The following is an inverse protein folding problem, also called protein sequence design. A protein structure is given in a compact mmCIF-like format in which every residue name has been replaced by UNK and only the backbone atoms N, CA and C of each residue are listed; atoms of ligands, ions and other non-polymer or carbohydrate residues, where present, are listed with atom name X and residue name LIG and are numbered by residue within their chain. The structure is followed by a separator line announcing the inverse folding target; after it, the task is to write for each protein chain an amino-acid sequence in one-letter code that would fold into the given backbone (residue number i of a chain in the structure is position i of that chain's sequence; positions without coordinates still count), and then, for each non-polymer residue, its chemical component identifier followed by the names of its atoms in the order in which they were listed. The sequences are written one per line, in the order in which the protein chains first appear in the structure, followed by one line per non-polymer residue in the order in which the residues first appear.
data_IF_617560303235
#
_entry.id   IF_617560303235
#
_cell.length_a   1.000
_cell.length_b   1.000
_cell.length_c   1.000
_cell.angle_alpha   90.00
_cell.angle_beta   90.00
_cell.angle_gamma   90.00
#
_symmetry.space_group_name_H-M   'P 1'
#
loop_
_entity.id
_entity.type
_entity.pdbx_description
1 polymer ?
#
# COMPACT_ATOMS: atom_id res chain seq x y z
N UNK A 1 6.89 -72.01 -64.67
CA UNK A 1 7.39 -70.69 -65.27
C UNK A 1 6.35 -69.54 -64.93
N UNK A 2 6.59 -69.08 -63.63
CA UNK A 2 6.29 -67.42 -63.58
C UNK A 2 6.80 -66.94 -61.66
N UNK A 3 7.17 -65.94 -61.94
CA UNK A 3 7.91 -65.50 -60.62
C UNK A 3 7.26 -64.23 -60.20
N UNK A 4 6.55 -65.04 -59.06
CA UNK A 4 5.35 -64.49 -57.85
C UNK A 4 6.43 -63.33 -57.44
N UNK A 5 6.54 -61.81 -57.39
CA UNK A 5 7.27 -60.66 -56.84
C UNK A 5 6.52 -60.27 -55.36
N UNK A 6 7.06 -60.31 -54.35
CA UNK A 6 6.34 -60.06 -53.42
C UNK A 6 7.09 -58.72 -52.58
N UNK A 7 5.54 -57.75 -52.82
CA UNK A 7 6.12 -56.14 -52.50
C UNK A 7 5.82 -56.34 -51.11
N UNK A 8 6.76 -55.63 -50.40
CA UNK A 8 6.88 -55.56 -48.88
C UNK A 8 6.52 -54.11 -48.50
N UNK A 9 5.19 -54.34 -48.12
CA UNK A 9 4.78 -52.65 -47.98
C UNK A 9 5.66 -52.72 -46.38
N UNK A 10 6.63 -51.52 -46.34
CA UNK A 10 7.39 -50.78 -44.97
C UNK A 10 6.21 -49.53 -44.60
N UNK A 11 5.09 -50.05 -43.68
CA UNK A 11 4.87 -49.26 -43.13
C UNK A 11 5.27 -48.39 -42.17
N UNK A 12 5.60 -46.91 -41.97
CA UNK A 12 6.27 -46.35 -41.42
C UNK A 12 5.36 -45.97 -40.25
N UNK A 13 5.60 -46.24 -38.96
CA UNK A 13 4.67 -45.72 -37.74
C UNK A 13 5.38 -44.32 -37.58
N UNK A 14 4.51 -43.60 -37.70
CA UNK A 14 4.69 -42.17 -37.19
C UNK A 14 4.45 -41.65 -35.67
N UNK A 15 5.57 -41.82 -34.82
CA UNK A 15 5.10 -41.43 -33.68
C UNK A 15 4.89 -39.93 -33.74
N UNK A 16 3.74 -39.61 -33.16
CA UNK A 16 3.06 -38.36 -33.13
C UNK A 16 3.69 -37.83 -31.34
N UNK A 17 4.19 -37.67 -31.23
CA UNK A 17 5.14 -36.72 -29.43
C UNK A 17 4.27 -35.77 -29.79
N UNK A 18 2.81 -36.13 -28.71
CA UNK A 18 2.22 -34.64 -27.64
C UNK A 18 3.19 -34.39 -26.74
N UNK A 19 3.71 -32.91 -27.41
CA UNK A 19 4.49 -32.52 -26.12
C UNK A 19 3.46 -31.69 -25.11
N UNK A 20 3.25 -31.71 -24.36
CA UNK A 20 2.88 -31.09 -23.22
C UNK A 20 3.49 -29.59 -23.49
N UNK A 21 2.58 -28.68 -23.84
CA UNK A 21 2.50 -26.98 -23.50
C UNK A 21 2.57 -26.98 -22.01
N UNK A 22 3.96 -26.96 -21.61
CA UNK A 22 4.14 -26.57 -20.33
C UNK A 22 3.74 -24.93 -19.82
N UNK A 23 2.27 -24.64 -19.56
CA UNK A 23 2.12 -23.02 -19.76
C UNK A 23 2.65 -22.68 -18.41
N UNK A 24 3.76 -22.27 -18.56
CA UNK A 24 4.37 -20.83 -17.40
C UNK A 24 2.76 -20.48 -16.90
N UNK A 25 2.64 -21.28 -15.69
CA UNK A 25 1.51 -20.23 -14.39
C UNK A 25 2.38 -19.12 -14.30
N UNK A 26 1.70 -18.00 -15.00
CA UNK A 26 1.90 -16.41 -14.42
C UNK A 26 1.45 -16.35 -13.18
N UNK A 27 2.56 -15.88 -12.32
CA UNK A 27 2.08 -15.60 -11.31
C UNK A 27 0.24 -14.99 -10.44
N UNK A 28 -0.73 -15.21 -10.67
CA UNK A 28 -1.66 -15.20 -10.26
C UNK A 28 -1.97 -14.24 -9.13
N UNK A 29 -3.07 -13.41 -8.72
CA UNK A 29 -3.19 -12.52 -7.69
C UNK A 29 -3.54 -12.72 -6.56
N UNK A 30 -3.96 -13.98 -6.45
CA UNK A 30 -4.01 -14.73 -4.88
C UNK A 30 -3.12 -15.13 -4.50
N UNK A 31 -1.87 -15.94 -5.27
CA UNK A 31 -0.44 -15.58 -4.81
C UNK A 31 0.73 -14.50 -4.50
N UNK A 32 -0.07 -13.59 -5.48
CA UNK A 32 0.56 -12.13 -4.98
C UNK A 32 -0.05 -11.40 -3.56
N UNK A 33 -1.27 -11.46 -3.02
CA UNK A 33 -1.88 -11.07 -2.26
C UNK A 33 -1.09 -12.22 -0.73
N UNK A 34 -1.16 -13.06 -0.67
CA UNK A 34 -0.58 -14.12 0.08
C UNK A 34 0.48 -13.67 0.39
N UNK A 35 1.26 -13.64 -0.40
CA UNK A 35 2.84 -13.08 -0.56
C UNK A 35 3.22 -11.43 0.00
N UNK A 36 1.96 -10.77 0.01
CA UNK A 36 2.22 -9.59 0.28
C UNK A 36 1.82 -9.46 2.03
N UNK A 37 0.92 -10.10 2.19
CA UNK A 37 0.50 -10.28 3.60
C UNK A 37 1.50 -11.02 4.48
N UNK A 38 2.35 -12.27 4.02
CA UNK A 38 3.30 -12.66 4.87
C UNK A 38 4.74 -11.61 4.98
N UNK A 39 4.70 -11.07 3.98
CA UNK A 39 5.87 -10.09 4.26
C UNK A 39 5.87 -9.19 4.74
N UNK A 40 4.42 -8.37 4.77
CA UNK A 40 3.92 -7.05 5.98
C UNK A 40 3.85 -7.91 6.84
N UNK A 41 3.38 -8.85 7.59
CA UNK A 41 3.66 -9.56 8.72
C UNK A 41 5.29 -9.38 9.32
N UNK A 42 5.86 -10.03 8.51
CA UNK A 42 8.01 -10.22 9.13
C UNK A 42 8.48 -8.64 9.03
N UNK A 43 7.93 -7.68 8.34
CA UNK A 43 8.14 -6.44 8.50
C UNK A 43 7.68 -5.54 9.62
N UNK A 44 6.16 -5.78 9.85
CA UNK A 44 5.76 -5.43 11.33
C UNK A 44 6.52 -5.59 12.36
N UNK A 45 6.91 -6.91 12.34
CA UNK A 45 7.62 -7.61 13.62
C UNK A 45 8.29 -7.73 14.08
N UNK A 46 9.45 -7.12 12.71
CA UNK A 46 11.05 -6.51 12.52
C UNK A 46 11.24 -5.16 13.31
N UNK A 47 10.31 -4.08 12.72
CA UNK A 47 10.28 -2.87 13.49
C UNK A 47 9.95 -2.50 14.74
N UNK A 48 11.00 -1.85 14.82
CA UNK A 48 11.28 -1.25 16.63
C UNK A 48 10.92 0.01 17.35
N UNK A 49 11.82 0.72 15.87
CA UNK A 49 11.17 2.00 16.25
C UNK A 49 11.54 2.66 14.73
N UNK A 50 10.89 3.82 14.44
CA UNK A 50 11.48 5.17 13.39
C UNK A 50 11.17 6.17 13.99
N UNK A 51 12.22 7.27 13.67
CA UNK A 51 12.04 8.35 13.74
C UNK A 51 12.28 8.92 12.13
N UNK A 52 11.12 10.27 11.96
CA UNK A 52 10.82 10.83 10.73
C UNK A 52 10.39 12.31 10.75
N UNK A 53 11.11 13.27 9.58
CA UNK A 53 10.80 14.50 9.72
C UNK A 53 9.42 14.88 8.83
N UNK A 54 8.38 15.37 9.10
CA UNK A 54 7.06 15.91 8.09
C UNK A 54 7.28 16.64 8.21
N UNK A 55 6.63 16.83 7.06
CA UNK A 55 6.29 18.19 6.29
C UNK A 55 4.48 17.95 5.78
N UNK A 56 3.65 18.67 6.94
CA UNK A 56 2.23 18.75 6.39
C UNK A 56 1.96 19.91 5.52
N UNK A 57 1.40 20.24 4.39
CA UNK A 57 1.02 21.68 3.74
C UNK A 57 0.14 21.16 3.01
N UNK A 58 -1.31 22.11 3.04
CA UNK A 58 -1.93 22.33 2.20
C UNK A 58 -1.98 23.79 1.14
N UNK A 59 -2.22 23.86 -0.03
CA UNK A 59 -2.03 24.15 -0.79
C UNK A 59 -3.24 24.56 -1.82
N UNK A 60 -2.94 25.25 -2.55
CA UNK A 60 -4.42 25.79 -4.02
C UNK A 60 -3.49 24.72 -5.03
N UNK A 61 -4.35 24.47 -6.22
CA UNK A 61 -3.64 24.52 -7.90
C UNK A 61 -2.61 25.08 -8.26
N UNK A 62 -2.64 26.69 -7.53
CA UNK A 62 -1.73 27.25 -8.33
C UNK A 62 -0.52 26.85 -7.20
N UNK A 63 0.05 26.35 -6.82
CA UNK A 63 0.77 25.95 -5.51
C UNK A 63 0.80 26.99 -4.40
N UNK A 64 -0.32 27.82 -4.01
CA UNK A 64 0.21 28.90 -3.08
C UNK A 64 -0.23 27.60 -1.79
N UNK A 65 0.67 28.31 -0.93
CA UNK A 65 0.42 27.72 0.20
C UNK A 65 -0.39 28.49 1.30
N UNK A 66 -1.62 27.49 1.66
CA UNK A 66 -2.54 28.33 3.07
C UNK A 66 -1.96 27.88 4.38
N UNK A 67 -1.03 27.07 4.83
CA UNK A 67 -1.16 26.33 6.05
C UNK A 67 0.64 25.21 5.66
N UNK A 68 1.12 25.15 6.65
CA UNK A 68 2.41 24.05 6.82
C UNK A 68 2.15 24.05 8.34
N UNK A 69 2.94 22.74 8.31
CA UNK A 69 3.04 22.03 9.63
C UNK A 69 4.38 21.01 9.74
N UNK A 70 5.17 21.98 10.01
CA UNK A 70 6.63 20.51 10.03
C UNK A 70 6.51 20.22 11.71
N UNK A 71 7.09 18.43 11.71
CA UNK A 71 6.76 18.08 12.67
C UNK A 71 8.25 16.79 12.74
N UNK A 72 8.83 15.88 13.87
CA UNK A 72 9.39 15.24 13.95
C UNK A 72 8.09 13.93 14.13
N UNK A 73 8.12 12.81 13.62
CA UNK A 73 7.07 11.71 13.87
C UNK A 73 7.97 10.48 14.73
N UNK A 74 8.30 10.28 15.62
CA UNK A 74 8.46 9.24 16.45
C UNK A 74 7.77 7.60 16.55
N UNK A 75 8.01 6.27 16.26
CA UNK A 75 7.05 5.30 16.22
C UNK A 75 8.10 4.47 17.16
N UNK A 76 7.33 3.85 18.23
CA UNK A 76 7.88 2.58 18.59
C UNK A 76 7.05 1.58 18.42
N UNK A 77 7.48 0.26 18.53
CA UNK A 77 6.70 -0.89 18.53
C UNK A 77 5.93 -1.10 20.13
N UNK A 78 5.22 -1.54 20.33
CA UNK A 78 3.99 -2.44 18.95
C UNK A 78 2.73 -0.74 18.32
N UNK A 79 2.73 0.10 19.23
CA UNK A 79 1.61 0.86 19.09
C UNK A 79 1.93 2.51 19.23
N UNK A 80 3.04 2.70 19.70
CA UNK A 80 3.21 4.04 20.19
C UNK A 80 3.82 4.91 19.26
N UNK A 81 2.81 6.27 18.91
CA UNK A 81 3.26 7.09 17.62
C UNK A 81 2.98 8.08 18.47
N UNK A 82 3.82 9.68 18.04
CA UNK A 82 4.07 11.54 19.05
C UNK A 82 4.80 11.67 17.77
N UNK A 83 3.95 12.72 17.83
CA UNK A 83 4.31 14.08 16.91
C UNK A 83 4.87 15.36 17.61
N UNK A 84 6.10 15.81 17.62
CA UNK A 84 6.31 17.02 18.11
C UNK A 84 6.60 18.12 16.85
N UNK A 85 6.02 19.17 17.09
CA UNK A 85 5.94 20.62 15.87
C UNK A 85 6.92 20.85 16.39
N UNK A 86 8.05 21.31 15.01
CA UNK A 86 9.48 22.20 14.86
C UNK A 86 8.96 23.24 14.35
N UNK A 87 7.77 23.74 13.40
CA UNK A 87 7.82 24.58 12.60
C UNK A 87 6.24 25.00 12.44
N UNK A 88 5.78 26.07 12.13
CA UNK A 88 4.09 26.57 11.69
C UNK A 88 4.32 27.57 10.58
N UNK A 89 3.43 27.59 9.61
CA UNK A 89 3.71 28.49 8.64
C UNK A 89 1.99 28.93 8.08
N UNK A 90 1.88 29.91 7.65
CA UNK A 90 -0.03 30.20 6.93
C UNK A 90 -0.82 30.56 7.91
N UNK A 91 -2.02 30.15 7.57
CA UNK A 91 -3.38 30.28 8.11
C UNK A 91 -3.26 29.38 9.65
N UNK A 92 -3.35 29.81 10.68
CA UNK A 92 -3.80 29.18 12.26
C UNK A 92 -5.52 28.58 12.18
N UNK A 93 -5.84 29.12 11.27
CA UNK A 93 -7.56 28.86 11.24
C UNK A 93 -7.24 27.35 10.30
N UNK A 94 -6.70 27.43 9.66
CA UNK A 94 -6.56 26.30 8.59
C UNK A 94 -5.80 25.15 9.13
N UNK A 95 -4.95 25.31 9.67
CA UNK A 95 -4.25 24.01 10.76
C UNK A 95 -5.09 23.80 11.53
N UNK A 96 -5.68 24.10 12.23
CA UNK A 96 -6.87 24.11 13.34
C UNK A 96 -7.83 22.93 13.12
N UNK A 97 -8.08 23.40 11.79
CA UNK A 97 -9.04 22.94 11.10
C UNK A 97 -9.38 21.68 10.25
N UNK A 98 -7.76 21.61 9.74
CA UNK A 98 -7.23 20.14 9.13
C UNK A 98 -6.20 19.67 9.16
N UNK A 99 -5.31 19.99 9.25
CA UNK A 99 -4.04 19.51 9.31
C UNK A 99 -4.06 19.24 11.18
N UNK A 100 -4.33 19.84 12.29
CA UNK A 100 -4.67 19.21 13.75
C UNK A 100 -4.93 18.35 13.74
N UNK A 101 -6.56 17.96 13.29
CA UNK A 101 -7.09 16.84 13.31
C UNK A 101 -6.61 15.46 12.67
N UNK A 102 -6.24 16.03 11.10
CA UNK A 102 -5.53 15.08 10.22
C UNK A 102 -3.97 14.19 11.43
N UNK A 103 -3.50 14.76 12.33
CA UNK A 103 -2.19 14.66 12.65
C UNK A 103 -2.66 13.88 14.15
N UNK A 104 -3.52 14.23 15.01
CA UNK A 104 -3.67 13.87 15.94
C UNK A 104 -5.02 12.05 15.36
N UNK A 105 -5.48 11.92 14.73
CA UNK A 105 -5.71 10.97 14.21
C UNK A 105 -5.22 10.08 13.71
N UNK A 106 -4.02 10.66 13.16
CA UNK A 106 -2.83 9.23 12.68
C UNK A 106 -2.20 8.73 14.12
N UNK A 107 -1.92 9.94 14.85
CA UNK A 107 -1.34 9.14 16.37
C UNK A 107 -2.19 8.72 17.30
N UNK A 108 -3.71 8.48 16.70
CA UNK A 108 -4.91 7.61 17.74
C UNK A 108 -4.94 6.53 17.15
N UNK A 109 -4.86 6.86 15.78
CA UNK A 109 -4.85 5.22 15.17
C UNK A 109 -3.73 4.37 14.87
N UNK A 110 -2.33 4.88 15.65
CA UNK A 110 -1.62 4.15 15.77
C UNK A 110 -1.74 3.50 17.16
N UNK A 111 -2.73 4.06 18.11
CA UNK A 111 -3.04 2.97 19.76
C UNK A 111 -3.73 2.48 19.70
N UNK A 112 -4.74 2.12 18.92
CA UNK A 112 -5.80 1.46 18.90
C UNK A 112 -6.53 0.64 19.82
N UNK A 113 -7.35 1.58 19.95
CA UNK A 113 -8.50 0.72 20.40
C UNK A 113 -9.97 0.61 19.58
N UNK A 114 -9.77 1.55 18.76
CA UNK A 114 -10.96 1.71 17.28
C UNK A 114 -10.43 1.53 15.95
N UNK A 115 -9.85 -0.24 15.82
CA UNK A 115 -9.04 -0.52 14.53
C UNK A 115 -10.33 -0.26 13.61
N UNK A 116 -10.34 0.41 12.80
CA UNK A 116 -11.36 0.32 11.68
C UNK A 116 -9.91 -0.28 11.27
N UNK A 117 -10.77 -1.51 10.25
CA UNK A 117 -9.69 -2.73 9.26
C UNK A 117 -10.06 -1.86 8.03
N UNK A 118 -8.90 -0.76 8.13
CA UNK A 118 -8.62 -0.51 6.78
C UNK A 118 -7.40 -1.29 5.85
N UNK A 119 -6.94 -2.07 6.32
CA UNK A 119 -5.55 -3.10 5.27
C UNK A 119 -6.18 -3.81 4.17
N UNK A 120 -5.24 -3.40 4.19
CA UNK A 120 -5.36 -4.23 2.09
C UNK A 120 -5.26 -5.68 2.38
N UNK A 121 -6.34 -6.58 2.79
CA UNK A 121 -6.87 -7.41 2.84
C UNK A 121 -7.71 -8.51 2.56
N UNK A 122 -7.76 -10.13 2.60
CA UNK A 122 -9.11 -10.50 1.44
C UNK A 122 -10.65 -10.59 2.70
N UNK A 123 -10.09 -9.65 3.79
CA UNK A 123 -11.66 -9.51 4.26
C UNK A 123 -12.06 -7.78 3.92
N UNK A 124 -11.36 -7.06 3.46
CA UNK A 124 -11.58 -5.38 3.03
C UNK A 124 -11.45 -5.55 1.55
N UNK A 125 -10.61 -6.89 0.42
CA UNK A 125 -11.15 -5.91 -0.71
C UNK A 125 -10.75 -7.29 -1.38
N UNK A 126 -11.30 -7.35 -3.21
CA UNK A 126 -10.73 -8.06 -3.90
C UNK A 126 -10.10 -7.15 -4.60
N UNK A 127 -9.00 -7.98 -5.37
CA UNK A 127 -8.17 -7.84 -5.67
C UNK A 127 -7.94 -8.29 -7.12
N UNK A 128 -7.81 -7.66 -8.15
CA UNK A 128 -7.54 -7.94 -9.47
C UNK A 128 -6.23 -7.91 -10.54
N UNK A 129 -5.33 -8.35 -10.65
CA UNK A 129 -4.28 -8.00 -11.19
C UNK A 129 -4.68 -7.56 -12.38
N UNK A 130 -3.69 -6.51 -13.03
CA UNK A 130 -4.32 -5.64 -14.58
C UNK A 130 -3.36 -5.70 -15.16
N UNK A 131 -2.12 -6.10 -14.55
CA UNK A 131 -0.66 -5.70 -15.11
C UNK A 131 0.02 -5.53 -14.62
N UNK A 132 1.36 -5.21 -15.24
CA UNK A 132 2.83 -4.86 -14.67
C UNK A 132 3.16 -3.30 -14.97
N UNK A 133 4.11 -3.00 -14.41
CA UNK A 133 4.11 -1.42 -14.56
C UNK A 133 5.61 -1.08 -13.69
N UNK A 134 6.64 -1.08 -14.06
CA UNK A 134 7.77 0.13 -13.24
C UNK A 134 7.64 1.19 -13.12
N UNK A 135 7.96 1.44 -11.14
CA UNK A 135 7.68 2.59 -10.49
C UNK A 135 8.95 3.21 -10.46
N UNK A 136 9.88 3.84 -11.38
CA UNK A 136 11.28 4.05 -10.37
C UNK A 136 12.26 2.89 -11.12
N UNK A 137 12.61 2.72 -9.67
CA UNK A 137 13.54 1.13 -9.73
C UNK A 137 12.99 0.05 -9.28
N UNK A 138 11.72 -0.07 -9.28
CA UNK A 138 11.03 -1.39 -8.95
C UNK A 138 10.08 -1.73 -9.96
N UNK A 139 10.13 -3.25 -10.44
CA UNK A 139 9.30 -3.60 -11.33
C UNK A 139 7.68 -4.30 -10.49
N UNK A 140 6.95 -3.69 -10.81
CA UNK A 140 5.79 -4.16 -9.70
C UNK A 140 4.57 -4.58 -10.50
N UNK A 141 4.21 -5.49 -9.84
CA UNK A 141 2.57 -5.74 -9.80
C UNK A 141 1.27 -5.06 -9.75
N UNK A 142 0.40 -4.51 -10.94
CA UNK A 142 -1.04 -3.70 -10.71
C UNK A 142 -1.61 -4.13 -10.43
N UNK A 143 -2.57 -4.20 -9.53
CA UNK A 143 -3.72 -4.71 -8.87
C UNK A 143 -4.64 -3.52 -8.66
N UNK A 144 -5.64 -4.12 -9.13
CA UNK A 144 -7.59 -2.82 -9.00
C UNK A 144 -7.92 -3.23 -7.48
N UNK A 145 -8.11 -2.92 -7.15
CA UNK A 145 -8.38 -3.01 -5.06
C UNK A 145 -9.93 -2.44 -5.21
N UNK A 146 -10.95 -3.02 -5.37
CA UNK A 146 -12.44 -3.11 -4.79
C UNK A 146 -12.85 -3.48 -3.59
N UNK A 147 -13.03 -2.32 -2.51
CA UNK A 147 -13.56 -2.72 -1.13
C UNK A 147 -14.48 -3.27 -0.84
N UNK A 148 -14.86 -4.05 -0.43
CA UNK A 148 -16.01 -5.47 -0.26
C UNK A 148 -17.40 -4.83 0.71
N UNK A 149 -17.30 -3.66 1.14
CA UNK A 149 -18.02 -2.98 1.83
C UNK A 149 -17.68 -1.36 1.80
N UNK A 150 -18.93 -0.61 1.78
CA UNK A 150 -18.61 0.99 1.39
C UNK A 150 -18.43 1.18 3.20
N UNK A 151 -17.14 2.02 3.34
CA UNK A 151 -16.32 2.54 4.15
C UNK A 151 -15.09 3.71 3.83
N UNK A 152 -15.44 4.88 4.90
CA UNK A 152 -14.34 6.24 4.54
C UNK A 152 -13.23 5.87 4.36
N UNK A 153 -12.76 4.24 5.66
CA UNK A 153 -11.58 3.87 5.50
C UNK A 153 -10.97 2.96 4.81
N UNK A 154 -11.86 2.38 3.95
CA UNK A 154 -11.54 1.90 2.35
C UNK A 154 -11.68 2.89 1.17
N UNK A 155 -10.77 1.85 0.10
CA UNK A 155 -10.44 2.85 -1.14
C UNK A 155 -11.03 1.87 -1.97
N UNK A 156 -11.27 2.80 -3.80
CA UNK A 156 -11.42 2.27 -4.72
C UNK A 156 -10.23 2.35 -5.62
N UNK A 157 -9.28 1.66 -6.33
CA UNK A 157 -8.06 2.31 -6.78
C UNK A 157 -7.30 1.10 -7.32
N UNK A 158 -5.86 1.90 -7.52
CA UNK A 158 -4.87 0.82 -7.79
C UNK A 158 -3.89 0.76 -6.71
N UNK A 159 -3.18 -0.25 -6.50
CA UNK A 159 -2.26 -0.76 -5.74
C UNK A 159 -0.69 -0.83 -6.51
N UNK A 160 -0.05 -0.77 -6.53
CA UNK A 160 1.42 -0.78 -7.20
C UNK A 160 2.00 -1.93 -6.21
N UNK A 161 2.80 -3.32 -5.95
CA UNK A 161 3.34 -4.06 -5.30
C UNK A 161 4.44 -4.62 -6.12
N UNK A 162 5.85 -4.41 -5.16
CA UNK A 162 7.25 -4.62 -5.73
C UNK A 162 7.20 -6.20 -6.07
N UNK A 163 7.74 -6.41 -7.28
CA UNK A 163 7.30 -8.31 -7.74
C UNK A 163 8.71 -9.03 -6.53
N UNK A 164 9.51 -8.35 -6.06
CA UNK A 164 10.70 -8.90 -5.35
C UNK A 164 10.55 -9.16 -3.64
N UNK A 165 10.03 -7.74 -3.48
CA UNK A 165 9.60 -7.68 -1.87
C UNK A 165 8.21 -7.78 -1.26
N UNK A 166 7.44 -8.00 -2.56
CA UNK A 166 5.65 -8.11 -2.11
C UNK A 166 5.58 -6.87 -1.17
N UNK A 167 6.20 -5.86 -1.88
CA UNK A 167 5.91 -4.86 -0.71
C UNK A 167 4.53 -3.81 -1.57
N UNK A 168 4.05 -2.78 -0.70
CA UNK A 168 3.39 -1.83 -1.70
C UNK A 168 4.42 -0.42 -1.90
N UNK A 169 4.34 -0.39 -3.16
CA UNK A 169 5.38 0.99 -3.47
C UNK A 169 4.40 2.50 -3.82
N UNK A 170 3.17 1.91 -4.28
CA UNK A 170 2.40 3.13 -4.56
C UNK A 170 0.60 2.67 -4.47
N UNK A 171 0.21 3.57 -3.67
CA UNK A 171 -1.62 3.58 -4.04
C UNK A 171 -1.98 4.80 -4.41
N UNK A 172 -2.90 4.72 -5.56
CA UNK A 172 -3.50 5.50 -6.37
C UNK A 172 -4.99 5.24 -6.07
N UNK A 173 -6.20 6.35 -5.37
CA UNK A 173 -7.65 6.16 -5.48
C UNK A 173 -8.13 7.13 -4.70
N UNK A 174 -9.73 6.48 -4.37
CA UNK A 174 -10.64 7.71 -3.87
C UNK A 174 -11.16 6.81 -2.61
N UNK A 175 -11.84 7.56 -1.38
CA UNK A 175 -12.39 6.64 -0.21
C UNK A 175 -13.66 6.17 -1.14
N UNK A 176 -13.83 4.68 -0.23
CA UNK A 176 -15.01 4.35 -0.68
C UNK A 176 -16.74 4.58 -0.46
N UNK A 177 -16.39 5.55 0.58
CA UNK A 177 -17.58 6.40 0.94
C UNK A 177 -17.13 8.27 0.99
N UNK A 178 -18.07 8.33 0.92
CA UNK A 178 -18.00 10.22 1.35
C UNK A 178 -17.16 10.37 2.73
N UNK A 179 -16.25 10.97 2.99
CA UNK A 179 -15.46 11.38 3.84
C UNK A 179 -15.91 12.30 5.12
N UNK A 180 -16.89 13.58 4.14
CA UNK A 180 -18.12 14.49 4.79
C UNK A 180 -19.12 15.25 3.85
N UNK A 181 -19.78 15.98 4.29
CA UNK A 181 -20.58 16.96 3.55
C UNK A 181 -19.71 17.76 3.01
N UNK A 182 -19.12 18.35 3.30
CA UNK A 182 -17.64 19.44 3.00
C UNK A 182 -17.18 19.10 1.55
N UNK A 183 -16.76 17.95 2.15
CA UNK A 183 -15.86 16.87 0.91
C UNK A 183 -16.63 16.49 -0.39
N UNK A 184 -16.71 17.05 -1.41
CA UNK A 184 -17.46 16.33 -2.68
C UNK A 184 -16.68 15.40 -2.98
N UNK A 185 -14.96 15.31 -2.99
CA UNK A 185 -14.37 14.17 -3.94
C UNK A 185 -12.89 14.45 -3.38
N UNK A 186 -12.02 13.30 -3.03
CA UNK A 186 -10.92 13.57 -2.47
C UNK A 186 -10.26 12.19 -3.44
N UNK A 187 -9.42 12.14 -3.87
CA UNK A 187 -8.32 11.60 -4.64
C UNK A 187 -7.00 11.69 -4.10
N UNK A 188 -6.09 10.76 -3.92
CA UNK A 188 -5.06 10.62 -3.28
C UNK A 188 -3.79 9.27 -4.02
N UNK A 189 -2.89 9.49 -4.12
CA UNK A 189 -1.68 9.63 -4.10
C UNK A 189 -0.62 9.07 -2.46
N UNK A 190 -0.23 7.52 -2.57
CA UNK A 190 0.48 7.65 -1.81
C UNK A 190 2.19 6.74 -2.24
N UNK A 191 2.52 7.61 -1.81
CA UNK A 191 4.31 6.50 -2.25
C UNK A 191 4.95 6.28 -1.31
N UNK A 192 6.07 4.82 -1.13
CA UNK A 192 6.57 4.58 -0.46
C UNK A 192 7.99 4.50 -0.89
N UNK A 193 9.23 4.06 0.10
CA UNK A 193 10.28 4.03 0.24
C UNK A 193 10.50 3.11 0.75
N UNK A 194 12.13 2.08 0.46
CA UNK A 194 12.63 1.17 0.85
C UNK A 194 13.75 2.16 1.48
N UNK A 195 13.50 1.94 3.48
CA UNK A 195 14.77 2.54 3.84
C UNK A 195 14.97 1.44 5.53
N UNK A 196 16.05 1.24 4.87
CA UNK A 196 17.04 0.04 6.07
C UNK A 196 16.18 -1.68 6.18
N UNK A 197 15.87 -1.74 4.69
CA UNK A 197 14.98 -2.92 4.41
C UNK A 197 13.39 -3.05 4.95
N UNK A 198 13.12 -1.47 5.10
CA UNK A 198 11.61 -1.56 5.87
C UNK A 198 11.17 -0.24 5.07
N UNK A 199 9.92 -0.81 3.85
CA UNK A 199 9.03 -0.09 3.16
C UNK A 199 7.98 1.27 4.27
N UNK A 200 8.62 2.01 3.87
CA UNK A 200 7.99 3.28 4.82
C UNK A 200 7.21 4.64 3.62
N UNK A 201 6.30 4.94 4.13
CA UNK A 201 5.87 6.11 3.35
C UNK A 201 7.04 6.92 2.71
N UNK A 202 6.54 7.60 1.74
CA UNK A 202 7.50 8.60 1.40
C UNK A 202 6.78 9.78 0.97
N UNK A 203 5.71 10.27 0.76
CA UNK A 203 4.86 10.75 0.07
C UNK A 203 3.22 10.39 0.09
N UNK A 204 2.76 11.26 0.85
CA UNK A 204 1.11 11.32 0.45
C UNK A 204 0.37 12.65 -0.54
N UNK A 205 0.22 12.55 -1.11
CA UNK A 205 -0.99 13.59 -1.83
C UNK A 205 -2.23 13.35 -2.17
N UNK A 206 -3.48 14.32 -1.77
CA UNK A 206 -4.71 14.17 -1.90
C UNK A 206 -5.18 15.63 -2.39
N UNK A 207 -6.11 15.84 -3.36
CA UNK A 207 -6.03 16.43 -4.29
C UNK A 207 -7.85 16.58 -3.30
N UNK A 208 -8.32 17.46 -2.64
CA UNK A 208 -9.88 17.49 -2.16
C UNK A 208 -10.69 18.66 -2.77
N UNK A 209 -11.87 18.14 -3.26
CA UNK A 209 -12.64 19.47 -4.15
C UNK A 209 -13.67 19.56 -2.59
N UNK A 210 -13.17 20.62 -1.57
CA UNK A 210 -13.94 20.93 -0.85
C UNK A 210 -15.34 22.17 -1.52
N UNK A 211 -16.65 22.25 -0.98
CA UNK A 211 -17.77 22.71 -1.26
C UNK A 211 -17.55 24.48 -1.04
N UNK A 212 -17.30 24.62 -1.30
CA UNK A 212 -17.68 26.67 -1.43
C UNK A 212 -16.11 27.04 -1.51
N UNK A 213 -14.94 26.21 -1.41
CA UNK A 213 -13.43 26.39 -1.10
C UNK A 213 -12.26 26.22 -1.81
N UNK A 214 -13.50 25.28 -3.24
CA UNK A 214 -12.68 24.81 -4.49
C UNK A 214 -11.89 23.68 -4.29
N UNK A 215 -10.72 23.37 -5.25
CA UNK A 215 -9.95 22.44 -4.69
C UNK A 215 -8.66 22.76 -3.90
N UNK A 216 -8.19 21.70 -3.35
CA UNK A 216 -7.26 21.85 -1.85
C UNK A 216 -6.15 20.88 -2.81
N UNK A 217 -4.79 21.03 -2.56
CA UNK A 217 -4.06 19.78 -2.78
C UNK A 217 -3.11 19.54 -0.90
N UNK A 218 -3.47 18.63 -0.37
CA UNK A 218 -2.94 18.34 0.90
C UNK A 218 -1.67 17.05 0.87
N UNK A 219 -0.22 17.45 1.09
CA UNK A 219 1.04 17.05 0.69
C UNK A 219 1.55 16.76 2.56
N UNK A 220 1.75 15.02 2.47
CA UNK A 220 2.58 14.86 3.78
C UNK A 220 4.07 14.37 3.14
N UNK A 221 5.08 15.09 3.22
CA UNK A 221 6.11 14.48 3.01
C UNK A 221 7.21 13.99 3.96
N UNK A 222 7.76 12.65 4.14
CA UNK A 222 8.32 12.30 4.96
C UNK A 222 9.61 11.84 4.27
N UNK A 223 10.72 12.43 5.40
CA UNK A 223 12.29 12.78 4.79
C UNK A 223 12.96 12.14 6.11
N UNK A 224 14.36 11.99 6.10
CA UNK A 224 15.60 12.14 7.32
C UNK A 224 14.78 10.65 8.01
N UNK A 225 14.78 9.96 7.38
CA UNK A 225 14.37 8.43 8.41
C UNK A 225 15.47 7.67 8.99
N UNK A 226 15.28 7.69 10.27
CA UNK A 226 16.13 6.69 11.41
C UNK A 226 15.27 5.81 11.79
N UNK A 227 15.66 4.25 11.21
CA UNK A 227 14.78 3.37 11.51
C UNK A 227 16.05 2.24 12.41
N UNK A 228 15.06 1.66 13.15
CA UNK A 228 15.49 0.45 14.26
C UNK A 228 14.50 -0.34 14.38
N UNK A 229 15.30 -1.69 13.43
CA UNK A 229 14.55 -2.96 13.16
C UNK A 229 15.47 -4.07 14.26
N UNK A 230 14.84 -5.34 14.17
CA UNK A 230 15.46 -6.61 14.71
C UNK A 230 16.05 -6.77 13.73
N UNK A 231 17.32 -7.60 13.93
CA UNK A 231 18.78 -8.13 12.86
C UNK A 231 17.57 -9.06 12.28
N UNK A 232 18.01 -9.25 10.75
CA UNK A 232 17.42 -10.25 9.93
C UNK A 232 18.25 -11.61 10.57
N UNK A 233 16.55 -12.77 11.16
CA UNK A 233 17.70 -13.96 11.36
C UNK A 233 17.85 -14.58 10.46
N UNK A 234 19.36 -14.57 9.86
CA UNK A 234 20.07 -14.81 9.39
C UNK A 234 19.75 -17.09 9.75
N UNK A 235 18.65 -17.14 9.34
CA UNK A 235 18.03 -18.71 9.19
C UNK A 235 18.03 -18.90 7.91
N UNK A 236 19.76 -18.86 7.12
CA UNK A 236 19.55 -19.27 5.79
C UNK A 236 18.95 -20.87 5.82
N UNK A 237 17.98 -21.20 5.23
CA UNK A 237 16.84 -21.90 5.17
C UNK A 237 16.27 -21.53 3.99
N UNK A 238 16.10 -22.29 3.12
CA UNK A 238 15.30 -21.77 1.56
C UNK A 238 13.48 -22.06 2.29
N UNK A 239 13.12 -21.59 2.81
CA UNK A 239 12.11 -22.02 2.79
C UNK A 239 10.40 -21.46 1.74
N UNK A 240 10.43 -22.34 0.81
CA UNK A 240 9.46 -22.66 -0.20
C UNK A 240 8.34 -23.24 1.52
N UNK A 241 7.02 -22.50 1.68
CA UNK A 241 5.83 -23.26 2.43
C UNK A 241 4.75 -22.22 2.77
N UNK A 242 3.78 -22.12 2.94
CA UNK A 242 2.46 -21.43 3.11
C UNK A 242 2.76 -20.85 4.81
N UNK A 243 2.62 -19.74 5.06
CA UNK A 243 2.28 -20.00 6.48
C UNK A 243 0.95 -19.07 6.67
N UNK A 244 0.45 -19.84 7.65
CA UNK A 244 -0.97 -19.86 8.06
C UNK A 244 -1.09 -18.63 8.91
N UNK A 245 -1.66 -17.36 9.06
CA UNK A 245 -1.77 -16.27 10.07
C UNK A 245 -2.36 -16.66 10.87
N UNK A 246 -2.32 -16.31 12.30
CA UNK A 246 -3.03 -16.14 13.42
C UNK A 246 -2.15 -15.08 14.39
N UNK A 247 -2.68 -14.09 13.90
CA UNK A 247 -3.00 -13.01 15.35
C UNK A 247 -3.50 -11.96 14.38
N UNK A 248 -4.03 -10.60 14.53
CA UNK A 248 -4.86 -9.75 13.81
C UNK A 248 -4.42 -8.09 14.42
N UNK A 249 -3.18 -7.81 15.01
CA UNK A 249 -3.07 -6.73 15.73
C UNK A 249 -1.80 -6.00 14.51
N UNK A 250 -1.00 -6.22 13.66
CA UNK A 250 -0.21 -5.89 12.68
C UNK A 250 -0.36 -4.74 11.39
N UNK A 251 -1.74 -4.37 11.25
CA UNK A 251 -1.78 -4.26 9.96
C UNK A 251 -1.81 -2.67 10.13
N UNK A 252 -2.28 -1.98 10.99
CA UNK A 252 -2.54 -0.62 10.96
C UNK A 252 -1.04 0.57 10.74
N UNK A 253 -0.03 0.20 10.22
CA UNK A 253 1.35 0.74 10.06
C UNK A 253 1.26 1.43 8.56
N UNK A 254 0.28 0.73 7.91
CA UNK A 254 0.89 1.49 6.26
C UNK A 254 -0.26 2.39 6.26
N UNK A 255 -0.71 2.94 6.81
CA UNK A 255 -0.85 4.54 6.64
C UNK A 255 -2.08 4.80 5.97
N UNK A 256 -3.08 3.88 6.11
CA UNK A 256 -4.46 4.17 5.43
C UNK A 256 -5.25 4.55 5.59
N UNK A 257 -5.01 5.23 6.97
CA UNK A 257 -6.30 5.62 7.78
C UNK A 257 -6.83 7.28 7.22
N UNK A 258 -7.87 7.68 6.78
CA UNK A 258 -8.11 8.86 7.17
C UNK A 258 -8.48 9.85 8.37
N UNK A 259 -8.77 10.39 8.58
CA UNK A 259 -9.18 11.45 10.19
C UNK A 259 -10.30 11.37 10.18
N UNK A 260 -10.50 10.57 11.69
CA UNK A 260 -11.85 11.00 12.46
C UNK A 260 -12.42 12.24 12.24
N UNK A 261 -13.56 12.23 12.26
CA UNK A 261 -14.49 13.58 12.06
C UNK A 261 -13.82 14.45 12.56
N UNK A 262 -13.76 15.79 11.40
CA UNK A 262 -14.05 17.05 12.08
C UNK A 262 -14.99 17.78 12.30
N UNK A 263 -15.19 18.13 13.62
CA UNK A 263 -16.28 18.21 14.55
C UNK A 263 -17.26 19.25 13.35
N UNK A 264 -18.72 18.77 13.50
CA UNK A 264 -19.83 19.35 12.99
C UNK A 264 -19.78 20.51 13.76
N UNK A 265 -19.47 21.88 13.69
CA UNK A 265 -20.02 22.79 13.95
C UNK A 265 -19.63 24.19 13.53
#
# INVERSE_FOLDING_TARGET
MDRMRSLALRGALMWLTLIPSLSAAGIDEQQIFAELQARNRLRSDALLEYIVNRTYQIADLTGKVHAQEKGRMEFRAPDQKTFTVTSVEGSGLVRRLALNPLIASEIQAASGKDHHDSAITPANYTLELIGEEDVGAYHCYVLHAAPKRTDKYLFVGKVWIDAQDYAVVRIEGHPAANLSFWIKRADFVREYQKVDGFWLPRKDTTVVQVRLYGKKVLTIDHRDYAVKGKPASNKTGALAGPFLCSHEDSCSELGLQPPKDLPLR
#
